data_IF_005776441873
#
_entry.id   IF_005776441873
#
_cell.length_a   1.000
_cell.length_b   1.000
_cell.length_c   1.000
_cell.angle_alpha   90.00
_cell.angle_beta   90.00
_cell.angle_gamma   90.00
#
_symmetry.space_group_name_H-M   'P 1'
#
loop_
_entity.id
_entity.type
_entity.pdbx_description
1 polymer ?
#
# COMPACT_ATOMS: atom_id res chain seq x y z
N UNK A 1 21.68 -14.26 -4.50
CA UNK A 1 21.42 -15.71 -6.23
C UNK A 1 21.15 -14.58 -7.30
N UNK A 2 21.48 -14.90 -8.65
CA UNK A 2 21.35 -14.18 -9.33
C UNK A 2 19.98 -13.80 -10.24
N UNK A 3 19.79 -15.41 -9.96
CA UNK A 3 18.12 -15.24 -10.50
C UNK A 3 16.78 -14.48 -9.99
N UNK A 4 16.92 -14.85 -7.96
CA UNK A 4 16.10 -14.08 -7.35
C UNK A 4 15.81 -12.64 -7.42
N UNK A 5 16.98 -11.78 -7.73
CA UNK A 5 16.92 -10.86 -8.40
C UNK A 5 16.03 -10.44 -9.37
N UNK A 6 16.73 -11.03 -10.60
CA UNK A 6 15.67 -10.92 -12.02
C UNK A 6 14.28 -11.03 -11.88
N UNK A 7 13.79 -11.81 -11.41
CA UNK A 7 12.60 -12.26 -11.41
C UNK A 7 11.69 -11.19 -10.53
N UNK A 8 12.48 -10.90 -9.37
CA UNK A 8 11.61 -9.74 -8.36
C UNK A 8 11.73 -8.36 -9.10
N UNK A 9 13.32 -7.81 -10.49
CA UNK A 9 12.80 -6.54 -10.69
C UNK A 9 11.72 -6.70 -11.79
N UNK A 10 11.85 -7.84 -12.28
CA UNK A 10 10.96 -8.41 -13.43
C UNK A 10 9.01 -7.98 -12.57
N UNK A 11 9.22 -8.35 -11.44
CA UNK A 11 7.83 -7.96 -11.01
C UNK A 11 7.59 -6.62 -10.65
N UNK A 12 8.29 -6.12 -10.23
CA UNK A 12 8.39 -4.87 -9.98
C UNK A 12 8.17 -3.96 -10.88
N UNK A 13 8.22 -3.75 -12.24
CA UNK A 13 8.50 -3.54 -13.39
C UNK A 13 6.77 -3.77 -13.96
N UNK A 14 6.63 -4.94 -13.78
CA UNK A 14 5.15 -4.92 -14.15
C UNK A 14 4.08 -4.29 -13.41
N UNK A 15 4.65 -4.56 -12.17
CA UNK A 15 3.41 -3.78 -10.79
C UNK A 15 3.25 -2.35 -11.21
N UNK A 16 4.63 -1.66 -11.65
CA UNK A 16 4.62 0.04 -11.94
C UNK A 16 3.92 -0.01 -13.32
N UNK A 17 4.04 -0.99 -13.98
CA UNK A 17 3.06 -1.07 -15.00
C UNK A 17 1.21 -0.92 -15.24
N UNK A 18 0.98 -1.99 -14.30
CA UNK A 18 -0.30 -2.22 -13.59
C UNK A 18 -0.98 -1.31 -12.98
N UNK A 19 0.11 -0.50 -12.15
CA UNK A 19 -0.44 0.97 -11.76
C UNK A 19 -0.71 2.12 -12.76
N UNK A 20 0.46 2.44 -13.56
CA UNK A 20 0.00 3.40 -14.42
C UNK A 20 -1.31 3.21 -15.13
N UNK A 21 -1.62 1.78 -15.22
CA UNK A 21 -2.60 1.42 -16.03
C UNK A 21 -3.90 1.51 -15.21
N UNK A 22 -4.20 1.18 -14.20
CA UNK A 22 -5.14 1.53 -12.76
C UNK A 22 -5.67 2.81 -12.58
N UNK A 23 -4.85 3.86 -12.33
CA UNK A 23 -4.69 4.89 -11.65
C UNK A 23 -4.80 6.26 -12.97
N UNK A 24 -5.52 7.39 -12.19
CA UNK A 24 -5.36 8.23 -13.74
C UNK A 24 -4.01 9.00 -13.63
N UNK A 25 -3.90 9.79 -14.89
CA UNK A 25 -2.62 10.57 -14.97
C UNK A 25 -2.49 11.53 -13.58
N UNK A 26 -3.16 11.96 -12.80
CA UNK A 26 -3.34 12.90 -11.70
C UNK A 26 -2.77 12.68 -10.12
N UNK A 27 -3.02 10.91 -10.34
CA UNK A 27 -2.99 10.18 -9.05
C UNK A 27 -1.23 10.33 -8.87
N UNK A 28 -0.77 10.49 -8.04
CA UNK A 28 0.54 10.19 -7.53
C UNK A 28 1.52 9.02 -7.30
N UNK A 29 2.44 8.08 -8.14
CA UNK A 29 2.99 6.91 -7.74
C UNK A 29 4.32 7.13 -7.14
N UNK A 30 4.30 6.06 -6.85
CA UNK A 30 5.88 6.03 -5.58
C UNK A 30 6.09 4.90 -5.78
N UNK A 31 7.18 4.96 -5.92
CA UNK A 31 8.03 3.38 -5.56
C UNK A 31 9.02 4.03 -4.43
N UNK A 32 8.58 3.49 -3.01
CA UNK A 32 8.86 4.26 -0.95
C UNK A 32 9.90 3.35 -1.14
N UNK A 33 10.30 2.17 -1.21
CA UNK A 33 11.07 1.33 -1.07
C UNK A 33 11.75 0.22 -2.23
N UNK A 34 12.42 -0.95 -1.77
CA UNK A 34 12.69 -2.00 -2.18
C UNK A 34 11.33 -2.71 -2.96
N UNK A 35 10.56 -3.26 -2.47
CA UNK A 35 9.35 -3.58 -2.50
C UNK A 35 7.31 -2.97 -2.47
N UNK A 36 8.23 -1.73 -1.93
CA UNK A 36 6.74 -0.89 -1.56
C UNK A 36 6.57 0.23 -2.46
N UNK A 37 5.41 0.29 -2.48
CA UNK A 37 4.35 1.49 -3.47
C UNK A 37 3.38 2.50 -2.59
N UNK A 38 3.79 3.64 -2.83
CA UNK A 38 2.81 4.80 -2.41
C UNK A 38 1.68 5.25 -3.57
N UNK A 39 0.49 5.46 -3.55
CA UNK A 39 -0.45 5.90 -4.21
C UNK A 39 -1.04 6.96 -3.14
N UNK A 40 -0.84 8.31 -3.77
CA UNK A 40 -1.74 9.45 -3.75
C UNK A 40 -2.89 9.58 -4.49
N UNK A 41 -3.79 9.52 -3.47
CA UNK A 41 -5.30 9.81 -4.22
C UNK A 41 -5.45 11.07 -4.11
N UNK A 42 -6.40 11.48 -5.00
CA UNK A 42 -7.74 13.29 -5.24
C UNK A 42 -8.50 12.18 -5.27
N UNK A 43 -9.32 12.20 -4.49
CA UNK A 43 -11.32 11.52 -4.00
C UNK A 43 -11.89 12.30 -3.63
N UNK A 44 -13.22 12.33 -4.05
CA UNK A 44 -14.52 12.81 -3.49
C UNK A 44 -14.39 12.77 -2.20
N UNK A 45 -14.36 11.55 -1.50
CA UNK A 45 -14.88 9.99 -0.46
C UNK A 45 -13.97 9.34 0.03
N UNK A 46 -13.73 8.65 1.07
CA UNK A 46 -13.53 7.70 1.24
C UNK A 46 -13.57 6.47 0.84
N UNK A 47 -15.19 6.03 0.62
CA UNK A 47 -15.45 5.19 0.13
C UNK A 47 -14.94 4.80 -1.51
N UNK A 48 -14.80 6.43 -2.15
CA UNK A 48 -14.02 6.23 -3.35
C UNK A 48 -13.10 5.58 -3.88
N UNK A 49 -12.07 6.02 -3.00
CA UNK A 49 -10.53 5.42 -2.39
C UNK A 49 -10.90 4.32 -2.11
N UNK A 50 -11.46 3.59 -1.02
CA UNK A 50 -11.27 2.27 -0.99
C UNK A 50 -11.81 1.03 -2.65
N UNK A 51 -12.78 1.82 -2.98
CA UNK A 51 -13.40 0.98 -4.05
C UNK A 51 -12.33 1.10 -5.37
N UNK A 52 -11.47 1.91 -5.40
CA UNK A 52 -10.44 2.16 -6.89
C UNK A 52 -9.32 1.13 -6.34
N UNK A 53 -9.14 1.26 -4.67
CA UNK A 53 -7.94 0.72 -4.28
C UNK A 53 -8.30 -0.66 -4.15
N UNK A 54 -8.83 -1.36 -4.04
CA UNK A 54 -9.55 -2.32 -4.12
C UNK A 54 -10.07 -3.07 -5.62
N UNK A 55 -10.25 -2.36 -6.58
CA UNK A 55 -10.06 -2.82 -7.99
C UNK A 55 -8.93 -3.10 -8.65
N UNK A 56 -7.62 -2.26 -7.70
CA UNK A 56 -6.48 -2.19 -8.07
C UNK A 56 -6.05 -3.63 -7.49
N UNK A 57 -6.26 -3.62 -6.03
CA UNK A 57 -5.99 -5.24 -5.79
C UNK A 57 -6.87 -6.52 -6.45
N UNK A 58 -7.57 -6.39 -6.83
CA UNK A 58 -8.60 -7.64 -7.64
C UNK A 58 -7.38 -7.62 -9.16
N UNK A 59 -7.03 -6.64 -9.75
CA UNK A 59 -6.70 -6.26 -11.11
C UNK A 59 -4.59 -7.14 -10.60
N UNK A 60 -4.33 -6.84 -9.62
CA UNK A 60 -3.15 -7.59 -9.01
C UNK A 60 -3.07 -8.97 -8.64
N UNK A 61 -4.20 -9.55 -8.11
CA UNK A 61 -4.67 -10.75 -7.89
C UNK A 61 -4.77 -11.65 -8.98
N UNK A 62 -5.26 -10.82 -10.24
CA UNK A 62 -5.47 -11.83 -11.52
C UNK A 62 -4.70 -11.71 -12.31
N UNK A 63 -3.43 -11.00 -12.04
CA UNK A 63 -2.31 -10.97 -13.25
C UNK A 63 -1.65 -11.84 -12.93
N UNK A 64 -1.55 -12.37 -13.93
CA UNK A 64 -0.36 -13.46 -14.58
C UNK A 64 0.77 -12.93 -14.56
N UNK A 65 1.76 -13.12 -13.59
CA UNK A 65 3.14 -12.43 -13.67
C UNK A 65 3.58 -13.61 -14.40
N UNK A 66 4.71 -13.31 -15.49
CA UNK A 66 5.79 -14.21 -15.94
C UNK A 66 6.55 -15.08 -15.30
N UNK A 67 7.21 -15.83 -14.93
CA UNK A 67 8.03 -16.99 -14.12
C UNK A 67 7.47 -17.07 -13.00
N UNK A 68 6.84 -16.01 -12.06
CA UNK A 68 6.47 -16.55 -10.83
C UNK A 68 4.76 -16.32 -10.67
N UNK A 69 3.90 -16.54 -11.38
CA UNK A 69 2.56 -16.78 -11.32
C UNK A 69 1.37 -15.82 -10.69
N UNK A 70 0.93 -16.33 -9.86
CA UNK A 70 0.25 -15.23 -9.02
C UNK A 70 1.02 -14.49 -8.01
N UNK A 71 0.80 -13.04 -8.02
CA UNK A 71 1.21 -12.22 -6.88
C UNK A 71 -0.20 -11.41 -6.29
N UNK A 72 -0.22 -11.11 -5.16
CA UNK A 72 -0.94 -10.64 -4.29
C UNK A 72 -0.17 -9.36 -3.63
N UNK A 73 -1.27 -8.02 -3.55
CA UNK A 73 -1.00 -6.61 -2.76
C UNK A 73 -1.73 -6.37 -1.70
N UNK A 74 -1.26 -6.38 -1.00
CA UNK A 74 -1.79 -5.86 0.59
C UNK A 74 -1.64 -3.92 0.61
N UNK A 75 -3.04 -3.65 1.02
CA UNK A 75 -3.05 -2.26 0.83
C UNK A 75 -3.18 -1.46 2.11
N UNK A 76 -2.55 -0.88 3.08
CA UNK A 76 -2.75 0.40 4.02
C UNK A 76 -2.96 1.63 3.91
N UNK A 77 -4.56 1.90 4.34
CA UNK A 77 -5.14 3.64 3.83
C UNK A 77 -4.56 4.72 4.68
N UNK A 78 -4.85 5.88 4.70
CA UNK A 78 -4.50 6.93 5.67
C UNK A 78 -5.62 8.29 4.86
N UNK A 79 -6.73 8.49 5.56
CA UNK A 79 -6.65 10.02 5.07
C UNK A 79 -5.87 10.86 5.17
N UNK A 80 -5.42 11.79 4.37
CA UNK A 80 -4.75 13.21 4.27
C UNK A 80 -4.86 14.22 5.12
N UNK A 81 -5.27 14.52 6.61
CA UNK A 81 -5.24 15.80 6.72
C UNK A 81 -4.41 16.92 6.34
N UNK A 82 -4.67 18.58 5.72
CA UNK A 82 -3.44 19.30 5.97
C UNK A 82 -3.13 19.72 7.20
N UNK A 83 -3.62 19.69 7.99
CA UNK A 83 -2.57 20.04 9.34
C UNK A 83 -1.92 19.11 9.64
N UNK A 84 -1.46 17.92 9.59
CA UNK A 84 -1.17 16.73 9.94
C UNK A 84 0.14 16.63 9.03
N UNK A 85 1.15 16.21 9.90
CA UNK A 85 2.91 15.91 9.26
C UNK A 85 2.76 14.67 8.42
N UNK A 86 3.35 15.15 7.19
CA UNK A 86 3.86 13.49 5.84
C UNK A 86 3.89 12.28 6.72
N UNK A 87 4.79 12.31 7.69
CA UNK A 87 5.07 11.26 8.69
C UNK A 87 4.04 10.74 9.33
N UNK A 88 3.27 11.50 9.77
CA UNK A 88 2.24 10.59 10.55
C UNK A 88 1.26 10.07 9.48
N UNK A 89 0.92 10.58 8.67
CA UNK A 89 0.08 10.05 7.64
C UNK A 89 0.60 8.61 6.82
N UNK A 90 1.83 8.46 6.81
CA UNK A 90 2.75 7.47 6.35
C UNK A 90 2.88 6.29 7.12
N UNK A 91 2.80 6.99 8.45
CA UNK A 91 2.39 5.74 9.70
C UNK A 91 0.81 5.03 10.03
N UNK A 92 -0.27 6.04 9.65
CA UNK A 92 -1.15 5.35 9.82
C UNK A 92 -1.22 4.52 8.97
N UNK A 93 -0.97 4.91 7.53
CA UNK A 93 -1.53 3.92 5.99
C UNK A 93 -0.25 2.62 6.80
N UNK A 94 0.83 2.77 6.99
CA UNK A 94 1.38 1.52 7.68
C UNK A 94 0.93 0.63 8.07
N UNK A 95 0.35 0.92 9.73
CA UNK A 95 -0.36 0.41 10.34
C UNK A 95 -1.31 -0.22 10.17
N UNK A 96 -1.98 0.32 9.14
CA UNK A 96 -2.86 0.24 8.67
C UNK A 96 -3.09 -1.26 7.35
N UNK A 97 -1.55 -1.31 7.42
CA UNK A 97 -0.94 -2.56 6.27
C UNK A 97 -0.40 -3.40 7.13
N UNK A 98 0.45 -3.31 7.75
CA UNK A 98 0.48 -4.43 8.45
C UNK A 98 -0.70 -5.22 9.04
N UNK A 99 -1.40 -4.58 9.96
CA UNK A 99 -2.64 -5.52 9.90
C UNK A 99 -3.49 -5.88 8.72
N UNK A 100 -2.98 -5.34 7.39
CA UNK A 100 -3.76 -6.69 6.22
C UNK A 100 -2.75 -7.62 6.19
N UNK A 101 -1.45 -7.45 6.25
CA UNK A 101 -0.60 -8.38 6.19
C UNK A 101 -0.65 -9.23 7.45
N UNK A 102 -1.39 -8.93 8.69
CA UNK A 102 -1.26 -9.77 10.00
C UNK A 102 -2.60 -10.54 9.54
N UNK A 103 -3.21 -10.37 9.15
CA UNK A 103 -4.59 -10.69 9.04
C UNK A 103 -4.83 -11.75 7.56
N UNK A 104 -3.93 -12.43 6.92
CA UNK A 104 -4.33 -13.51 5.21
C UNK A 104 -3.60 -12.45 4.46
N UNK A 105 -3.31 -11.62 4.62
CA UNK A 105 -2.33 -10.42 3.59
C UNK A 105 -3.40 -10.76 2.04
N UNK A 106 -3.63 -10.38 0.96
CA UNK A 106 -4.19 -9.86 0.02
C UNK A 106 -5.47 -9.23 -0.24
N UNK A 107 -5.66 -8.03 0.96
CA UNK A 107 -6.49 -7.43 1.29
C UNK A 107 -6.20 -5.69 1.92
N UNK A 108 -7.60 -5.36 1.67
CA UNK A 108 -7.05 -3.28 1.65
C UNK A 108 -7.87 -2.82 3.58
N UNK A 109 -6.69 -2.26 4.03
CA UNK A 109 -7.42 -2.09 5.42
C UNK A 109 -7.49 -0.39 5.82
N UNK A 110 -8.41 0.28 6.32
CA UNK A 110 -8.54 2.22 6.03
C UNK A 110 -7.69 2.16 7.78
N UNK A 111 -6.94 2.80 7.92
CA UNK A 111 -6.74 2.85 9.31
C UNK A 111 -7.56 3.40 10.16
N UNK A 112 -8.74 4.70 9.63
CA UNK A 112 -9.77 5.61 10.40
C UNK A 112 -10.93 4.55 10.53
N UNK A 113 -11.01 3.44 9.95
CA UNK A 113 -12.20 2.02 10.28
C UNK A 113 -11.24 1.31 10.97
N UNK A 114 -10.26 0.91 10.93
CA UNK A 114 -9.30 0.00 12.11
C UNK A 114 -9.74 0.61 13.38
N UNK A 115 -9.86 2.08 13.66
CA UNK A 115 -9.64 2.45 15.12
C UNK A 115 -11.24 2.67 15.11
N UNK A 116 -11.99 3.32 14.60
CA UNK A 116 -13.33 3.33 14.60
C UNK A 116 -13.80 2.23 14.95
N UNK A 117 -13.54 0.88 14.96
CA UNK A 117 -14.00 -0.58 15.02
C UNK A 117 -13.44 -0.78 16.47
N UNK A 118 -12.26 -0.40 16.84
CA UNK A 118 -10.94 -0.88 18.41
C UNK A 118 -10.30 -1.49 18.12
N UNK A 119 -9.71 -2.05 16.54
CA UNK A 119 -9.29 -3.09 16.18
C UNK A 119 -7.85 -2.48 16.20
N UNK A 120 -7.37 -1.03 16.20
CA UNK A 120 -5.84 -0.60 16.31
C UNK A 120 -6.37 0.63 17.50
N UNK A 121 -5.77 0.04 18.27
CA UNK A 121 -5.65 1.61 19.19
C UNK A 121 -4.89 2.96 18.83
N UNK A 122 -5.32 4.05 19.58
CA UNK A 122 -4.44 5.23 18.76
C UNK A 122 -3.44 5.00 19.80
N UNK A 123 -2.36 4.47 19.51
CA UNK A 123 -0.89 4.55 20.56
C UNK A 123 -0.67 5.60 19.79
N UNK A 124 -0.39 7.00 20.29
CA UNK A 124 0.15 7.92 20.23
C UNK A 124 1.45 7.08 21.55
N UNK A 125 3.15 7.51 20.70
CA UNK A 125 4.03 6.89 21.13
C UNK A 125 4.29 5.24 21.37
N UNK A 126 5.14 4.54 20.19
CA UNK A 126 6.38 4.41 20.33
C UNK A 126 7.28 4.78 18.50
N UNK A 127 8.44 5.58 18.87
CA UNK A 127 9.44 6.19 18.04
C UNK A 127 9.92 4.57 16.92
N UNK A 128 9.62 4.53 16.22
CA UNK A 128 10.03 3.10 15.03
C UNK A 128 11.91 3.31 15.53
N UNK A 129 12.23 2.32 16.30
CA UNK A 129 13.55 1.66 16.60
C UNK A 129 14.00 1.32 15.08
N UNK A 130 13.38 1.73 14.10
CA UNK A 130 14.17 0.80 12.82
C UNK A 130 14.72 2.69 12.13
N UNK A 131 16.43 3.13 12.75
CA UNK A 131 17.06 3.69 11.93
C UNK A 131 17.53 2.68 11.35
N UNK A 132 17.38 2.43 10.25
CA UNK A 132 18.43 2.04 8.98
C UNK A 132 19.08 3.28 8.44
N UNK A 133 20.40 3.30 9.16
CA UNK A 133 21.39 4.31 8.83
C UNK A 133 21.83 3.61 7.55
N UNK A 134 21.83 4.01 5.91
CA UNK A 134 22.76 4.37 5.18
C UNK A 134 23.65 4.78 5.27
#
# INVERSE_FOLDING_TARGET
TTFGHLYGDEVLLLMANLMRQSFRRNDLLFRYGGEEFVIVLKTETKSNALSILERFRHTVELYNFPQVGQVTISIGVSQINASEMPTMIIERADRALYYAKANGRNQIHCYENLTANGTIFLQYDQPSDDIELF
#
